data_IF_683230589315
#
_entry.id   IF_683230589315
#
_cell.length_a   1.000
_cell.length_b   1.000
_cell.length_c   1.000
_cell.angle_alpha   90.00
_cell.angle_beta   90.00
_cell.angle_gamma   90.00
#
_symmetry.space_group_name_H-M   'P 1'
#
loop_
_entity.id
_entity.type
_entity.pdbx_description
1 polymer ?
#
# COMPACT_ATOMS: atom_id res chain seq x y z
N UNK A 1 -45.17 -36.58 -51.86
CA UNK A 1 -43.54 -37.62 -51.06
C UNK A 1 -43.03 -36.16 -51.07
N UNK A 2 -42.46 -35.45 -50.15
CA UNK A 2 -41.82 -34.25 -49.86
C UNK A 2 -40.49 -33.93 -50.33
N UNK A 3 -40.05 -33.10 -51.75
CA UNK A 3 -38.61 -32.76 -51.29
C UNK A 3 -38.98 -31.16 -50.32
N UNK A 4 -38.68 -31.26 -49.27
CA UNK A 4 -38.37 -29.93 -48.21
C UNK A 4 -36.94 -29.78 -48.29
N UNK A 5 -36.78 -28.12 -48.60
CA UNK A 5 -35.52 -27.19 -48.57
C UNK A 5 -35.78 -26.92 -47.21
N UNK A 6 -34.09 -27.19 -47.08
CA UNK A 6 -33.49 -26.76 -45.09
C UNK A 6 -33.51 -25.51 -45.40
N UNK A 7 -34.20 -24.52 -44.78
CA UNK A 7 -33.71 -23.17 -44.31
C UNK A 7 -32.10 -23.21 -43.51
N UNK A 8 -31.34 -22.77 -43.59
CA UNK A 8 -29.82 -22.04 -42.68
C UNK A 8 -30.23 -20.96 -42.28
N UNK A 9 -29.66 -21.63 -40.94
CA UNK A 9 -29.21 -19.37 -39.84
C UNK A 9 -30.07 -20.75 -38.31
N UNK A 10 -29.62 -19.97 -37.28
CA UNK A 10 -28.50 -19.23 -36.86
C UNK A 10 -27.28 -19.79 -36.01
N UNK A 11 -26.23 -18.66 -36.47
CA UNK A 11 -25.30 -18.87 -35.77
C UNK A 11 -25.44 -18.18 -34.35
N UNK A 12 -24.71 -19.17 -33.92
CA UNK A 12 -24.24 -18.94 -32.48
C UNK A 12 -23.22 -17.07 -31.80
N UNK A 13 -23.93 -15.96 -31.85
CA UNK A 13 -23.10 -15.02 -31.78
C UNK A 13 -22.67 -14.88 -30.58
N UNK A 14 -21.80 -15.84 -30.18
CA UNK A 14 -21.06 -15.19 -28.93
C UNK A 14 -20.25 -13.78 -29.23
N UNK A 15 -21.08 -13.25 -28.79
CA UNK A 15 -20.55 -11.49 -28.85
C UNK A 15 -19.39 -11.28 -27.26
N UNK A 16 -17.99 -12.09 -27.50
CA UNK A 16 -17.24 -11.86 -26.47
C UNK A 16 -17.40 -10.26 -26.35
N UNK A 17 -17.81 -9.17 -25.28
CA UNK A 17 -17.66 -7.78 -24.95
C UNK A 17 -16.20 -7.80 -25.17
N UNK A 18 -16.24 -6.97 -26.18
CA UNK A 18 -14.67 -6.46 -26.60
C UNK A 18 -14.04 -5.78 -25.40
N UNK A 19 -13.13 -6.71 -25.23
CA UNK A 19 -12.17 -5.63 -24.13
C UNK A 19 -11.74 -3.90 -24.11
N UNK A 20 -12.30 -3.60 -23.48
CA UNK A 20 -12.91 -1.94 -23.41
C UNK A 20 -11.15 -1.43 -23.76
N UNK A 21 -10.42 -0.43 -24.47
CA UNK A 21 -9.80 0.11 -25.10
C UNK A 21 -9.48 1.69 -25.14
N UNK A 22 -8.42 1.98 -23.94
CA UNK A 22 -8.20 2.88 -23.88
C UNK A 22 -7.62 4.19 -24.96
N UNK A 23 -6.84 3.50 -25.89
CA UNK A 23 -5.95 4.45 -26.92
C UNK A 23 -7.36 4.68 -27.98
N UNK A 24 -8.02 3.84 -28.21
CA UNK A 24 -9.01 3.49 -29.13
C UNK A 24 -9.97 4.97 -28.32
N UNK A 25 -10.46 4.74 -27.49
CA UNK A 25 -11.07 5.43 -26.94
C UNK A 25 -10.88 6.85 -26.59
N UNK A 26 -9.85 7.12 -26.73
CA UNK A 26 -9.02 8.46 -26.34
C UNK A 26 -9.11 9.10 -27.75
N UNK A 27 -8.43 8.33 -29.15
CA UNK A 27 -8.31 8.69 -30.56
C UNK A 27 -10.03 9.12 -30.63
N UNK A 28 -11.11 8.30 -30.61
CA UNK A 28 -11.91 8.53 -30.66
C UNK A 28 -13.37 9.85 -30.21
N UNK A 29 -12.78 10.09 -29.27
CA UNK A 29 -13.54 11.40 -28.38
C UNK A 29 -12.51 12.46 -28.77
N UNK A 30 -10.91 12.60 -28.90
CA UNK A 30 -10.28 13.62 -28.99
C UNK A 30 -9.73 14.25 -27.53
N UNK A 31 -10.25 13.46 -26.51
CA UNK A 31 -9.92 14.29 -25.87
C UNK A 31 -8.60 13.54 -24.52
N UNK A 32 -8.05 13.76 -23.83
CA UNK A 32 -6.91 13.84 -23.19
C UNK A 32 -6.68 13.08 -21.82
N UNK A 33 -6.22 11.94 -21.63
CA UNK A 33 -6.04 11.20 -20.65
C UNK A 33 -5.10 12.67 -19.38
N UNK A 34 -5.78 12.35 -18.41
CA UNK A 34 -5.01 12.85 -17.05
C UNK A 34 -3.70 12.24 -16.94
N UNK A 35 -2.80 13.08 -16.90
CA UNK A 35 -1.35 12.28 -16.28
C UNK A 35 -1.46 11.42 -15.36
N UNK A 36 -0.55 10.10 -15.64
CA UNK A 36 -0.53 9.39 -14.51
C UNK A 36 0.61 10.10 -12.96
N UNK A 37 1.22 11.26 -13.44
CA UNK A 37 1.89 11.91 -12.63
C UNK A 37 0.80 12.62 -11.53
N UNK A 38 -0.43 12.99 -11.58
CA UNK A 38 -1.60 13.24 -10.50
C UNK A 38 -2.16 12.30 -10.14
N UNK A 39 -1.75 11.01 -9.38
CA UNK A 39 -2.01 10.03 -8.76
C UNK A 39 -0.84 9.47 -8.08
N UNK A 40 0.10 10.64 -7.35
CA UNK A 40 1.09 9.92 -6.51
C UNK A 40 0.62 9.31 -5.53
N UNK A 41 -0.39 8.72 -5.08
CA UNK A 41 -0.55 7.40 -4.60
C UNK A 41 -0.43 6.46 -4.71
N UNK A 42 -0.52 6.38 -6.17
CA UNK A 42 -0.20 5.15 -6.57
C UNK A 42 1.10 4.69 -6.75
N UNK A 43 1.89 6.30 -7.13
CA UNK A 43 3.46 5.49 -6.88
C UNK A 43 3.92 5.50 -5.62
N UNK A 44 3.17 5.87 -4.53
CA UNK A 44 3.35 5.80 -2.83
C UNK A 44 2.99 4.35 -2.88
N UNK A 45 2.03 3.99 -3.06
CA UNK A 45 1.75 2.42 -2.59
C UNK A 45 2.20 1.86 -3.39
N UNK A 46 3.41 1.60 -4.25
CA UNK A 46 4.04 0.70 -5.15
C UNK A 46 5.66 0.88 -4.14
N UNK A 47 5.59 1.36 -2.91
CA UNK A 47 6.78 1.66 -2.07
C UNK A 47 7.05 0.89 -0.91
N UNK A 48 7.34 -0.05 -0.43
CA UNK A 48 7.43 -1.19 0.30
C UNK A 48 8.25 -0.67 1.65
N UNK A 49 8.28 0.66 1.50
CA UNK A 49 8.78 1.06 2.62
C UNK A 49 10.19 1.21 2.94
N UNK A 50 10.78 0.44 1.70
CA UNK A 50 12.77 0.18 1.77
C UNK A 50 12.82 1.21 0.64
N UNK A 51 14.00 2.02 0.76
CA UNK A 51 14.66 2.57 0.03
C UNK A 51 16.02 2.36 -0.45
N UNK A 52 16.79 3.11 -1.88
CA UNK A 52 18.02 2.96 -2.16
C UNK A 52 18.54 3.84 -1.27
N UNK A 53 19.80 3.47 -0.54
CA UNK A 53 20.56 4.40 0.01
C UNK A 53 20.65 3.62 1.73
N UNK A 54 19.19 2.74 1.88
CA UNK A 54 18.98 2.40 3.37
C UNK A 54 20.06 0.87 3.47
N UNK A 55 20.40 0.76 4.73
CA UNK A 55 21.31 -0.55 4.86
C UNK A 55 20.60 -1.44 6.21
N UNK A 56 21.27 -2.58 5.44
CA UNK A 56 21.01 -3.64 6.29
C UNK A 56 21.72 -4.53 6.63
N UNK A 57 21.78 -5.67 7.52
CA UNK A 57 22.79 -6.78 8.00
C UNK A 57 22.40 -7.94 7.10
N UNK A 58 23.52 -8.40 6.49
CA UNK A 58 23.36 -9.80 5.26
C UNK A 58 23.99 -10.64 6.15
N UNK A 59 23.59 -12.14 6.62
CA UNK A 59 24.56 -13.20 6.49
C UNK A 59 25.77 -13.30 5.40
N UNK A 60 26.86 -13.89 5.57
CA UNK A 60 27.76 -14.15 4.53
C UNK A 60 28.61 -15.03 5.14
N UNK A 61 29.43 -15.72 4.00
CA UNK A 61 30.42 -16.86 4.43
C UNK A 61 29.32 -18.47 4.16
N UNK A 62 30.19 -19.52 4.61
CA UNK A 62 29.63 -20.30 4.88
C UNK A 62 29.10 -20.82 6.57
N UNK A 63 29.70 -19.99 7.26
CA UNK A 63 29.25 -20.00 8.83
C UNK A 63 27.95 -19.16 8.93
N UNK A 64 26.97 -19.85 9.67
CA UNK A 64 25.49 -19.47 9.65
C UNK A 64 25.35 -18.04 10.62
N UNK A 65 26.48 -17.71 11.05
CA UNK A 65 26.75 -16.89 12.46
C UNK A 65 27.38 -15.67 11.99
N UNK A 66 27.56 -15.16 10.71
CA UNK A 66 28.56 -14.28 10.40
C UNK A 66 27.67 -13.17 9.73
N UNK A 67 27.41 -11.89 9.48
CA UNK A 67 27.43 -11.03 9.21
C UNK A 67 27.91 -9.94 8.34
N UNK A 68 27.30 -9.20 7.50
CA UNK A 68 28.00 -7.82 7.30
C UNK A 68 27.06 -7.04 6.81
N UNK A 69 27.59 -5.42 6.65
CA UNK A 69 26.79 -4.90 6.04
C UNK A 69 26.40 -4.37 4.54
N UNK A 70 24.89 -4.03 4.38
CA UNK A 70 24.84 -3.86 2.71
C UNK A 70 24.09 -2.88 2.79
N UNK A 71 24.50 -2.46 1.79
CA UNK A 71 23.47 -0.88 1.22
C UNK A 71 22.16 -1.55 0.37
N UNK A 72 20.96 -0.61 0.29
CA UNK A 72 19.74 -1.67 -0.78
C UNK A 72 20.18 -0.19 -1.78
N UNK A 73 21.14 -0.92 -3.11
CA UNK A 73 21.06 -0.22 -4.30
C UNK A 73 19.90 0.13 -5.01
N UNK A 74 18.53 -1.17 -5.16
CA UNK A 74 17.38 -0.64 -5.37
C UNK A 74 16.44 -1.89 -5.00
N UNK A 75 15.26 -1.98 -5.02
CA UNK A 75 14.01 -2.53 -5.00
C UNK A 75 13.11 -2.80 -6.11
N UNK A 76 12.87 -4.02 -6.18
CA UNK A 76 12.17 -5.03 -7.07
C UNK A 76 10.94 -5.54 -6.71
N UNK A 77 9.63 -5.30 -5.98
CA UNK A 77 9.20 -5.67 -5.23
C UNK A 77 10.21 -6.45 -4.08
N UNK A 78 9.68 -7.37 -3.57
CA UNK A 78 10.63 -9.17 -2.50
C UNK A 78 11.75 -8.90 -2.93
N UNK A 79 12.91 -8.81 -4.28
CA UNK A 79 13.85 -8.31 -4.43
C UNK A 79 14.28 -7.08 -3.98
N UNK A 80 15.53 -7.22 -3.36
CA UNK A 80 16.52 -6.33 -3.44
C UNK A 80 17.63 -6.53 -4.25
N UNK A 81 18.44 -5.59 -4.72
CA UNK A 81 19.46 -5.58 -5.26
C UNK A 81 20.08 -4.69 -4.10
N UNK A 82 21.57 -5.54 -3.71
CA UNK A 82 22.40 -5.33 -2.26
C UNK A 82 23.67 -5.15 -2.78
N UNK A 83 24.78 -4.31 -2.24
CA UNK A 83 25.81 -3.98 -1.85
C UNK A 83 26.80 -4.01 -0.87
N UNK A 84 27.04 -4.99 -0.53
CA UNK A 84 28.42 -4.78 1.01
C UNK A 84 29.08 -3.37 0.65
N UNK A 85 29.11 -2.73 2.30
CA UNK A 85 29.94 -1.90 2.91
C UNK A 85 31.40 -2.01 2.74
N UNK A 86 31.88 -1.09 1.52
CA UNK A 86 33.39 -1.70 1.34
C UNK A 86 33.55 -1.82 -0.02
N UNK A 87 32.50 -1.86 -0.82
CA UNK A 87 33.19 -2.46 -2.24
C UNK A 87 32.67 -1.28 -3.29
N UNK A 88 32.89 -0.08 -2.80
CA UNK A 88 32.62 1.66 -3.33
C UNK A 88 31.13 1.40 -4.20
N UNK A 89 32.03 1.66 -5.98
CA UNK A 89 30.65 1.61 -6.64
C UNK A 89 30.95 0.98 -7.76
N UNK A 90 31.60 -0.43 -7.08
CA UNK A 90 31.71 -1.83 -8.30
C UNK A 90 30.59 -2.33 -8.33
N UNK A 91 29.90 -2.21 -9.87
CA UNK A 91 28.35 -2.82 -9.90
C UNK A 91 28.70 -4.38 -10.21
N UNK A 92 29.80 -4.64 -10.15
CA UNK A 92 29.99 -6.22 -10.39
C UNK A 92 30.08 -6.95 -8.87
N UNK A 93 30.11 -6.63 -8.11
CA UNK A 93 29.96 -6.03 -6.74
C UNK A 93 28.28 -6.66 -6.08
N UNK A 94 27.65 -5.97 -6.96
CA UNK A 94 26.00 -6.35 -6.70
C UNK A 94 25.36 -7.16 -6.48
N UNK A 95 24.64 -7.48 -5.45
CA UNK A 95 24.23 -9.15 -5.79
C UNK A 95 22.38 -9.36 -5.59
N UNK A 96 21.66 -10.26 -6.05
CA UNK A 96 20.29 -9.98 -5.21
C UNK A 96 19.88 -10.74 -4.31
N UNK A 97 18.75 -10.01 -3.32
CA UNK A 97 18.96 -11.28 -2.23
C UNK A 97 17.05 -10.81 -2.29
N UNK A 98 16.28 -11.73 -2.00
CA UNK A 98 14.95 -12.04 -1.30
C UNK A 98 14.61 -11.83 -0.06
N UNK A 99 13.96 -10.89 -0.04
CA UNK A 99 13.87 -10.86 1.48
C UNK A 99 12.47 -11.62 2.16
N UNK A 100 12.06 -12.14 1.66
CA UNK A 100 11.12 -13.07 2.47
C UNK A 100 12.00 -14.64 2.58
N UNK A 101 13.20 -14.69 2.18
CA UNK A 101 14.11 -16.38 2.09
C UNK A 101 15.36 -15.48 3.04
N UNK A 102 15.53 -14.75 2.63
CA UNK A 102 16.99 -14.30 3.29
C UNK A 102 17.22 -13.64 4.46
N UNK A 103 18.15 -14.28 5.50
CA UNK A 103 18.01 -13.68 7.22
C UNK A 103 18.68 -12.53 6.68
N UNK A 104 17.83 -11.79 6.57
CA UNK A 104 18.04 -10.25 6.90
C UNK A 104 17.42 -9.25 7.72
N UNK A 105 18.41 -8.66 8.44
CA UNK A 105 18.19 -7.59 9.60
C UNK A 105 18.11 -6.54 9.73
N UNK A 106 17.94 -5.69 10.39
CA UNK A 106 17.98 -4.19 10.93
C UNK A 106 19.24 -3.89 11.15
N UNK A 107 20.26 -2.54 10.75
CA UNK A 107 21.47 -2.31 11.63
C UNK A 107 21.08 -2.73 13.43
N UNK A 108 22.33 -3.17 13.57
CA UNK A 108 22.63 -3.60 15.43
C UNK A 108 22.01 -4.90 15.68
N UNK A 109 21.44 -5.82 14.60
CA UNK A 109 20.65 -7.29 14.86
C UNK A 109 21.80 -7.87 15.35
N UNK A 110 23.09 -7.90 14.90
CA UNK A 110 23.96 -9.29 14.91
C UNK A 110 24.59 -9.28 16.34
N UNK A 111 24.91 -7.80 16.37
CA UNK A 111 25.38 -7.65 18.02
C UNK A 111 23.86 -7.79 19.34
N UNK A 112 23.62 -7.46 18.88
CA UNK A 112 21.84 -7.57 19.97
C UNK A 112 21.71 -9.10 20.17
N UNK A 113 21.79 -9.75 19.11
CA UNK A 113 22.32 -11.40 18.52
C UNK A 113 23.39 -12.12 19.39
N UNK A 114 24.28 -11.63 19.56
CA UNK A 114 25.53 -12.46 19.93
C UNK A 114 26.69 -12.68 19.01
N UNK A 115 25.73 -12.20 17.65
CA UNK A 115 26.39 -12.90 16.46
C UNK A 115 27.53 -11.93 15.61
N UNK A 116 28.21 -12.68 15.26
CA UNK A 116 29.76 -11.57 14.31
C UNK A 116 29.64 -10.70 13.30
N UNK A 117 29.65 -9.55 13.45
CA UNK A 117 29.69 -8.60 12.45
C UNK A 117 31.28 -8.68 11.84
N UNK A 118 31.14 -9.11 10.72
CA UNK A 118 33.09 -8.90 10.37
C UNK A 118 32.48 -8.85 8.46
N UNK A 119 33.34 -8.39 7.92
CA UNK A 119 33.37 -8.39 6.50
C UNK A 119 33.52 -9.58 5.70
N UNK A 120 33.18 -9.79 4.83
CA UNK A 120 33.79 -11.17 3.69
C UNK A 120 34.97 -10.67 2.97
N UNK A 121 35.43 -11.87 3.08
CA UNK A 121 37.12 -12.01 3.15
C UNK A 121 37.37 -10.80 1.74
N UNK A 122 37.33 -10.93 0.64
CA UNK A 122 37.75 -9.61 -0.51
C UNK A 122 37.24 -8.54 -0.02
N UNK A 123 36.69 -8.13 0.98
CA UNK A 123 36.60 -6.56 1.49
C UNK A 123 37.26 -6.71 2.53
N UNK A 124 37.60 -7.46 3.35
CA UNK A 124 38.60 -7.54 4.64
C UNK A 124 40.22 -7.34 4.37
N UNK A 125 39.88 -8.22 3.03
CA UNK A 125 42.00 -8.22 2.33
C UNK A 125 41.67 -6.24 1.65
N UNK A 126 40.69 -5.86 1.73
CA UNK A 126 41.23 -4.57 0.83
C UNK A 126 40.85 -3.24 2.17
N UNK A 127 40.25 -3.61 3.31
CA UNK A 127 39.89 -3.20 4.08
C UNK A 127 40.40 -3.60 5.92
N UNK A 128 42.07 -3.10 5.81
CA UNK A 128 42.87 -3.27 6.84
C UNK A 128 41.92 -2.99 8.33
N UNK A 129 41.29 -1.69 8.76
CA UNK A 129 40.78 -1.59 9.78
C UNK A 129 39.42 -1.31 9.44
N UNK A 130 38.60 -2.80 9.33
CA UNK A 130 36.83 -2.72 8.71
C UNK A 130 36.75 -1.93 10.08
N UNK A 131 36.73 -1.86 11.48
CA UNK A 131 36.39 -1.57 12.75
C UNK A 131 36.19 -0.17 12.56
N UNK A 132 37.27 0.63 12.46
CA UNK A 132 37.58 2.25 12.02
C UNK A 132 36.08 2.42 11.41
N UNK A 133 36.22 1.93 9.97
CA UNK A 133 36.14 2.26 8.93
C UNK A 133 34.53 2.45 8.89
N UNK A 134 33.83 1.28 9.55
CA UNK A 134 32.29 0.72 10.48
C UNK A 134 32.05 1.78 10.78
N UNK A 135 32.83 2.43 12.16
CA UNK A 135 32.49 3.51 13.10
C UNK A 135 32.56 4.74 12.05
N UNK A 136 33.08 5.26 11.36
CA UNK A 136 33.55 6.24 10.48
C UNK A 136 31.77 6.41 9.69
N UNK A 137 31.93 5.12 9.22
CA UNK A 137 30.64 4.68 8.07
C UNK A 137 28.94 5.19 8.55
N UNK A 138 28.93 4.53 9.94
CA UNK A 138 27.94 3.96 11.06
C UNK A 138 27.09 5.21 11.11
N UNK A 139 27.59 6.79 11.18
CA UNK A 139 26.93 8.10 11.55
C UNK A 139 26.17 8.44 10.49
N UNK A 140 24.64 8.99 10.73
CA UNK A 140 23.66 9.32 9.76
C UNK A 140 22.82 8.60 9.22
N UNK A 141 23.17 7.69 9.11
CA UNK A 141 22.41 6.34 7.67
C UNK A 141 21.59 5.47 8.32
N UNK A 142 20.48 5.69 7.22
CA UNK A 142 18.91 4.83 7.70
C UNK A 142 18.97 3.62 7.74
N UNK A 143 18.95 2.55 8.91
CA UNK A 143 18.50 1.21 8.51
C UNK A 143 17.34 0.87 8.16
N UNK A 144 17.17 -0.02 7.40
CA UNK A 144 15.75 -0.70 6.62
C UNK A 144 15.12 -1.21 8.21
N UNK A 145 13.61 -0.53 8.33
CA UNK A 145 12.70 -0.70 9.11
C UNK A 145 12.61 -2.45 9.56
N UNK A 146 13.27 -3.09 10.88
CA UNK A 146 13.01 -4.03 11.17
C UNK A 146 11.60 -4.97 10.97
N UNK A 147 10.21 -4.43 11.18
CA UNK A 147 9.65 -5.14 10.73
C UNK A 147 8.87 -5.60 9.20
N UNK A 148 9.82 -4.74 8.55
CA UNK A 148 9.57 -5.50 6.78
C UNK A 148 10.39 -6.58 6.10
N UNK A 149 12.05 -6.77 7.44
CA UNK A 149 12.81 -7.36 7.43
C UNK A 149 12.37 -8.65 8.28
N UNK A 150 12.01 -8.66 9.38
CA UNK A 150 11.62 -9.54 10.59
C UNK A 150 10.25 -9.89 10.36
N UNK A 151 9.84 -10.57 11.27
CA UNK A 151 8.44 -11.30 11.73
C UNK A 151 7.60 -11.83 11.34
N UNK A 152 6.17 -11.61 11.59
CA UNK A 152 5.07 -11.51 10.16
C UNK A 152 4.59 -11.68 9.37
N UNK A 153 5.22 -10.38 9.42
CA UNK A 153 5.06 -8.73 8.36
C UNK A 153 6.26 -9.10 7.28
N UNK A 154 7.38 -9.56 7.24
CA UNK A 154 8.39 -10.07 6.36
C UNK A 154 7.90 -10.19 5.01
N UNK A 155 8.20 -9.41 4.10
CA UNK A 155 8.02 -8.91 2.97
C UNK A 155 6.83 -8.90 2.39
N UNK A 156 6.22 -8.61 3.86
CA UNK A 156 4.17 -8.48 3.04
C UNK A 156 4.36 -7.16 2.17
N UNK A 157 3.49 -6.62 1.44
CA UNK A 157 3.90 -5.79 0.68
C UNK A 157 2.28 -4.62 1.69
N UNK A 158 2.09 -3.54 1.97
CA UNK A 158 1.07 -3.13 2.41
C UNK A 158 -0.35 -3.52 2.07
N UNK A 159 -0.35 -3.79 1.02
CA UNK A 159 -1.66 -4.16 -0.05
C UNK A 159 -2.33 -6.00 1.10
N UNK A 160 -0.70 -6.25 1.47
CA UNK A 160 -1.07 -7.75 2.19
C UNK A 160 -1.16 -7.69 3.11
N UNK A 161 -1.31 -6.74 4.04
CA UNK A 161 -1.80 -6.15 5.25
C UNK A 161 -2.90 -5.55 5.77
N UNK A 162 -4.17 -5.50 4.57
CA UNK A 162 -4.80 -5.08 4.97
C UNK A 162 -6.21 -6.06 4.03
N UNK A 163 -6.01 -7.17 5.00
CA UNK A 163 -6.64 -8.16 4.55
C UNK A 163 -8.68 -8.05 5.00
N UNK A 164 -9.17 -9.10 4.59
CA UNK A 164 -10.90 -9.37 4.85
C UNK A 164 -10.56 -9.60 6.78
N UNK A 165 -11.50 -9.09 7.42
CA UNK A 165 -11.24 -9.00 8.80
C UNK A 165 -10.30 -8.20 9.62
N UNK A 166 -9.43 -7.50 9.20
CA UNK A 166 -8.40 -6.58 9.33
C UNK A 166 -8.99 -5.51 10.07
N UNK A 167 -9.06 -5.21 11.46
CA UNK A 167 -9.55 -3.69 12.15
C UNK A 167 -8.85 -2.37 12.13
N UNK A 168 -9.46 -1.67 11.92
CA UNK A 168 -8.98 0.22 11.58
C UNK A 168 -9.90 0.65 12.36
N UNK A 169 -9.34 1.72 12.40
CA UNK A 169 -10.06 3.28 12.74
C UNK A 169 -9.98 4.35 11.51
N UNK A 170 -11.60 4.59 11.77
CA UNK A 170 -12.17 5.65 10.87
C UNK A 170 -12.39 7.14 11.27
N UNK A 171 -11.87 8.02 10.96
CA UNK A 171 -11.61 9.20 11.04
C UNK A 171 -13.18 10.09 10.25
N UNK A 172 -14.16 10.35 11.08
CA UNK A 172 -15.12 10.94 10.52
C UNK A 172 -15.23 12.28 8.96
N UNK A 173 -13.91 13.30 9.45
CA UNK A 173 -13.47 14.40 8.42
C UNK A 173 -12.27 14.84 9.31
N UNK A 174 -11.64 15.73 8.42
CA UNK A 174 -10.24 15.96 8.92
C UNK A 174 -9.84 16.39 9.94
N UNK A 175 -11.24 17.85 10.07
CA UNK A 175 -11.59 18.39 11.30
C UNK A 175 -12.13 17.98 12.35
N UNK A 176 -12.85 17.02 12.09
CA UNK A 176 -13.53 16.05 13.33
C UNK A 176 -12.49 15.38 14.46
N UNK A 177 -13.04 15.37 15.29
CA UNK A 177 -12.47 14.97 16.87
C UNK A 177 -12.94 13.23 16.82
N UNK A 178 -13.39 12.96 15.79
CA UNK A 178 -14.68 11.68 16.08
C UNK A 178 -13.96 10.75 15.14
N UNK A 179 -14.09 9.58 15.76
CA UNK A 179 -13.71 7.87 14.93
C UNK A 179 -14.53 7.13 15.23
N UNK A 180 -14.47 5.72 14.20
CA UNK A 180 -15.18 4.94 14.45
C UNK A 180 -14.81 3.57 13.68
N UNK A 181 -14.64 3.07 14.77
CA UNK A 181 -13.98 1.89 14.31
C UNK A 181 -14.77 1.20 13.20
N UNK A 182 -13.83 0.53 12.01
CA UNK A 182 -14.29 -0.36 10.74
C UNK A 182 -13.64 -1.67 10.73
N UNK A 183 -13.83 -2.34 10.02
CA UNK A 183 -13.78 -3.93 9.66
C UNK A 183 -13.49 -3.70 7.83
N UNK A 184 -12.05 -3.94 7.63
CA UNK A 184 -12.26 -4.64 6.02
C UNK A 184 -12.33 -5.65 5.75
N UNK A 185 -13.70 -5.47 4.40
CA UNK A 185 -14.44 -6.49 3.99
C UNK A 185 -13.44 -7.15 2.83
N UNK A 186 -13.02 -6.18 1.72
CA UNK A 186 -12.35 -6.47 0.95
C UNK A 186 -10.92 -5.61 0.67
N UNK A 187 -10.19 -5.91 0.28
CA UNK A 187 -9.11 -5.39 -0.86
C UNK A 187 -8.76 -5.73 -2.06
N UNK A 188 -9.32 -4.32 -2.84
CA UNK A 188 -9.04 -5.15 -4.56
C UNK A 188 -7.61 -3.29 -4.65
N UNK A 189 -6.73 -4.08 -5.42
CA UNK A 189 -5.53 -3.30 -5.37
C UNK A 189 -5.44 -1.76 -4.45
N UNK A 190 -5.24 -2.66 -3.11
CA UNK A 190 -5.21 -0.87 -2.68
C UNK A 190 -6.72 -0.28 -1.78
N UNK A 191 -7.56 -0.13 -2.51
CA UNK A 191 -8.96 -0.45 -2.11
C UNK A 191 -9.37 -0.99 -1.32
N UNK A 192 -9.94 -0.58 -0.16
CA UNK A 192 -10.33 -1.19 0.80
C UNK A 192 -12.45 -0.89 0.87
N UNK A 193 -13.07 -1.79 1.46
CA UNK A 193 -14.02 -1.79 1.01
C UNK A 193 -14.12 -1.87 2.73
N UNK A 194 -14.70 -0.63 3.67
CA UNK A 194 -14.90 -0.96 4.74
C UNK A 194 -16.10 -1.13 5.56
N UNK A 195 -16.48 -1.77 6.64
CA UNK A 195 -17.64 -1.98 6.95
C UNK A 195 -17.33 -1.21 8.42
N UNK A 196 -18.62 -0.43 8.87
CA UNK A 196 -18.66 0.06 10.41
C UNK A 196 -19.01 -0.54 11.08
N UNK A 197 -18.49 -0.76 12.23
CA UNK A 197 -18.77 -1.93 13.04
C UNK A 197 -20.07 -1.65 13.70
N UNK A 198 -20.61 -2.73 13.92
CA UNK A 198 -21.97 -2.96 14.05
C UNK A 198 -23.43 -3.00 13.38
N UNK A 199 -22.84 -2.40 11.84
CA UNK A 199 -23.98 -2.12 11.27
C UNK A 199 -23.42 -2.91 9.90
N UNK A 200 -24.17 -2.79 9.00
CA UNK A 200 -24.27 -3.53 7.23
C UNK A 200 -23.86 -2.09 6.35
N UNK A 201 -23.76 -0.94 6.68
CA UNK A 201 -22.94 0.48 5.83
C UNK A 201 -21.74 0.28 5.74
N UNK A 202 -21.59 0.45 4.70
CA UNK A 202 -19.95 0.20 4.24
C UNK A 202 -19.50 1.66 3.51
N UNK A 203 -18.17 1.79 3.31
CA UNK A 203 -17.40 3.15 2.83
C UNK A 203 -15.94 2.40 2.07
N UNK A 204 -16.03 2.83 0.68
CA UNK A 204 -14.94 2.63 -0.01
C UNK A 204 -13.65 3.87 0.27
N UNK A 205 -12.30 3.25 0.82
CA UNK A 205 -11.06 4.12 0.80
C UNK A 205 -9.80 3.61 0.23
N UNK A 206 -9.16 3.91 -0.15
CA UNK A 206 -7.64 3.99 -0.42
C UNK A 206 -7.17 3.64 0.62
N UNK A 207 -6.15 2.48 0.95
CA UNK A 207 -5.35 2.34 2.38
C UNK A 207 -4.71 3.58 2.97
N UNK A 208 -4.17 4.41 2.09
CA UNK A 208 -3.75 5.75 2.14
C UNK A 208 -4.07 6.68 2.50
N UNK A 209 -5.74 6.88 2.64
CA UNK A 209 -6.24 7.81 2.90
C UNK A 209 -6.51 8.24 4.28
N UNK A 210 -6.13 9.76 4.71
CA UNK A 210 -5.35 10.15 5.92
C UNK A 210 -6.80 9.89 6.77
N UNK A 211 -7.53 9.79 6.71
CA UNK A 211 -8.90 9.14 7.90
C UNK A 211 -8.51 8.15 8.62
N UNK A 212 -7.74 7.25 8.31
CA UNK A 212 -7.57 5.77 8.10
C UNK A 212 -6.47 5.91 9.42
N UNK A 213 -6.91 4.92 10.15
CA UNK A 213 -5.74 4.64 11.09
C UNK A 213 -5.46 3.45 11.88
N UNK A 214 -4.88 3.04 12.76
CA UNK A 214 -4.24 1.51 13.24
C UNK A 214 -5.18 1.88 14.48
N UNK A 215 -5.49 1.02 14.89
CA UNK A 215 -6.35 0.30 16.28
C UNK A 215 -5.58 1.09 17.43
N UNK A 216 -6.77 1.86 18.10
CA UNK A 216 -6.01 2.60 19.29
C UNK A 216 -5.46 3.87 19.15
N UNK A 217 -5.05 4.42 17.73
CA UNK A 217 -4.57 5.64 17.82
C UNK A 217 -6.02 6.80 18.23
N UNK A 218 -7.35 6.49 17.95
CA UNK A 218 -8.21 7.79 18.64
C UNK A 218 -7.53 8.03 20.08
N UNK A 219 -8.05 6.58 21.02
CA UNK A 219 -7.51 6.51 22.40
C UNK A 219 -6.54 7.52 22.43
N UNK A 220 -5.22 7.26 21.62
CA UNK A 220 -3.96 7.97 21.93
C UNK A 220 -4.53 9.87 21.48
N UNK A 221 -5.18 9.89 20.63
CA UNK A 221 -5.16 11.20 20.20
C UNK A 221 -5.95 11.84 21.08
N UNK A 222 -7.20 11.32 21.88
CA UNK A 222 -8.05 11.75 22.52
C UNK A 222 -9.57 12.26 22.13
N UNK A 223 -9.69 11.58 20.50
CA UNK A 223 -10.29 11.58 19.66
C UNK A 223 -11.79 10.57 20.25
N UNK A 224 -13.20 11.24 19.94
CA UNK A 224 -14.11 10.14 20.80
C UNK A 224 -14.87 9.62 19.81
N UNK A 225 -14.90 8.65 20.17
CA UNK A 225 -15.69 7.15 19.60
C UNK A 225 -17.11 7.28 19.54
N UNK A 226 -16.97 7.70 18.58
CA UNK A 226 -18.73 8.18 18.09
C UNK A 226 -19.32 7.99 16.36
N UNK A 227 -20.53 7.03 16.08
CA UNK A 227 -20.50 6.88 14.91
C UNK A 227 -20.52 7.94 14.06
N UNK A 228 -20.21 7.32 13.19
CA UNK A 228 -20.59 8.98 11.59
C UNK A 228 -22.33 9.02 11.69
N UNK A 229 -22.54 10.44 11.24
CA UNK A 229 -23.86 11.18 11.06
C UNK A 229 -24.98 9.98 9.97
N UNK A 230 -24.15 9.82 9.16
CA UNK A 230 -24.89 8.43 8.10
C UNK A 230 -25.13 7.59 9.02
N UNK A 231 -24.71 6.59 10.27
CA UNK A 231 -25.58 5.55 10.20
C UNK A 231 -25.66 6.01 12.31
N UNK A 232 -25.73 7.03 12.79
CA UNK A 232 -25.63 7.50 14.03
C UNK A 232 -27.13 7.25 14.65
N UNK A 233 -28.83 7.57 13.37
CA UNK A 233 -29.54 7.23 13.38
C UNK A 233 -30.00 5.77 13.76
N UNK A 234 -29.32 4.73 13.35
CA UNK A 234 -29.60 3.37 13.05
C UNK A 234 -29.78 2.57 14.30
N UNK A 235 -29.38 3.11 15.66
CA UNK A 235 -28.95 2.51 16.82
C UNK A 235 -29.37 3.11 17.75
N UNK A 236 -29.26 2.90 19.09
CA UNK A 236 -29.52 3.28 20.26
C UNK A 236 -27.92 3.80 21.17
N UNK A 237 -27.88 4.29 21.65
CA UNK A 237 -26.71 5.25 22.46
C UNK A 237 -26.31 3.89 22.78
N UNK A 238 -27.04 3.30 23.88
CA UNK A 238 -26.41 1.48 24.40
C UNK A 238 -25.96 0.86 23.43
N UNK A 239 -26.70 0.58 22.30
CA UNK A 239 -26.37 -0.27 21.50
C UNK A 239 -24.56 0.31 20.84
N UNK A 240 -24.70 1.38 20.38
CA UNK A 240 -22.93 1.44 20.38
C UNK A 240 -22.33 1.45 21.30
N UNK A 241 -23.01 1.69 22.65
CA UNK A 241 -21.88 1.46 23.49
C UNK A 241 -21.47 -0.03 24.07
N UNK A 242 -22.08 -0.99 23.86
CA UNK A 242 -22.13 -2.50 23.60
C UNK A 242 -21.02 -3.40 22.41
N UNK A 243 -21.41 -2.31 21.67
CA UNK A 243 -20.25 -2.53 20.03
C UNK A 243 -19.04 -2.16 20.44
N UNK A 244 -18.78 -1.05 20.73
CA UNK A 244 -16.99 -0.34 21.36
C UNK A 244 -16.74 -1.11 22.44
N UNK A 245 -17.53 -2.15 23.12
CA UNK A 245 -17.24 -2.68 24.39
C UNK A 245 -16.81 -3.54 24.02
N UNK A 246 -17.30 -4.41 22.77
CA UNK A 246 -16.63 -5.86 22.00
C UNK A 246 -15.49 -5.35 21.28
N UNK A 247 -15.97 -4.02 20.23
CA UNK A 247 -14.40 -3.85 19.88
C UNK A 247 -13.13 -3.83 20.55
N UNK A 248 -13.31 -3.28 21.85
CA UNK A 248 -11.78 -3.31 22.69
C UNK A 248 -11.31 -4.68 23.02
N UNK A 249 -12.54 -5.69 23.48
CA UNK A 249 -12.24 -7.09 23.96
C UNK A 249 -12.11 -8.07 22.91
N UNK A 250 -12.33 -7.50 21.37
CA UNK A 250 -12.06 -8.37 20.12
C UNK A 250 -10.45 -8.40 19.96
N UNK A 251 -9.59 -9.56 20.27
CA UNK A 251 -8.14 -9.77 19.68
C UNK A 251 -7.87 -9.71 18.03
N UNK A 252 -9.11 -9.36 17.06
CA UNK A 252 -9.12 -9.46 15.55
C UNK A 252 -7.52 -9.09 14.96
N UNK A 253 -7.45 -9.23 13.83
CA UNK A 253 -6.20 -8.61 12.94
C UNK A 253 -6.12 -7.61 13.13
N UNK A 254 -5.06 -6.37 13.83
CA UNK A 254 -4.75 -5.35 13.98
C UNK A 254 -4.02 -4.79 12.86
N UNK A 255 -3.99 -3.77 12.03
CA UNK A 255 -2.89 -3.58 11.21
C UNK A 255 -1.87 -2.60 12.07
N UNK A 256 -0.24 -3.06 11.98
CA UNK A 256 0.30 -2.53 12.61
C UNK A 256 0.91 -0.83 12.50
N UNK A 257 1.04 0.00 13.33
CA UNK A 257 0.79 1.28 12.98
C UNK A 257 2.05 1.80 12.38
N UNK A 258 2.68 1.35 11.68
CA UNK A 258 4.17 1.28 11.00
C UNK A 258 3.52 1.59 9.56
N UNK A 259 2.87 0.51 9.10
CA UNK A 259 2.08 0.78 7.84
C UNK A 259 1.22 1.86 7.35
N UNK A 260 1.17 2.57 8.57
CA UNK A 260 0.64 4.38 8.39
C UNK A 260 1.67 5.13 8.05
N UNK A 261 1.40 5.31 7.02
CA UNK A 261 2.61 6.68 6.47
C UNK A 261 1.76 7.78 6.98
N UNK A 262 3.11 8.43 7.40
CA UNK A 262 2.69 9.84 7.77
C UNK A 262 1.47 10.92 7.23
N UNK A 263 1.05 11.48 7.47
CA UNK A 263 0.20 12.44 7.12
C UNK A 263 0.74 13.46 6.20
N UNK A 264 0.94 13.08 4.97
CA UNK A 264 1.56 14.27 3.85
C UNK A 264 0.47 14.96 3.61
N UNK A 265 0.67 16.07 3.49
CA UNK A 265 -0.27 17.49 2.97
C UNK A 265 -1.29 16.67 1.98
N UNK A 266 -1.99 16.53 1.19
CA UNK A 266 -3.01 16.46 0.30
C UNK A 266 -2.29 16.97 -0.88
N UNK A 267 -1.57 15.96 -1.67
CA UNK A 267 -1.36 16.30 -2.86
C UNK A 267 -2.28 17.55 -3.84
N UNK A 268 -1.30 18.65 -4.13
CA UNK A 268 -2.23 19.81 -4.74
C UNK A 268 -1.99 18.91 -6.35
N UNK A 269 -3.23 19.21 -7.12
CA UNK A 269 -3.13 18.69 -8.55
C UNK A 269 -3.93 19.67 -9.51
N UNK A 270 -3.32 19.47 -10.24
CA UNK A 270 -3.56 20.18 -11.88
C UNK A 270 -4.52 19.51 -12.94
N UNK A 271 -5.37 19.13 -12.45
CA UNK A 271 -6.73 18.58 -13.26
C UNK A 271 -7.52 19.66 -14.05
N UNK A 272 -7.74 19.50 -15.34
CA UNK A 272 -8.28 20.21 -16.35
C UNK A 272 -9.49 19.71 -16.42
N UNK A 273 -11.24 20.14 -16.47
CA UNK A 273 -12.28 20.45 -17.05
C UNK A 273 -11.76 19.52 -18.77
N UNK A 274 -12.57 18.47 -18.73
CA UNK A 274 -12.09 17.39 -20.26
C UNK A 274 -11.23 16.50 -19.88
N UNK A 275 -10.56 16.46 -18.88
CA UNK A 275 -9.45 15.19 -18.75
C UNK A 275 -9.98 14.12 -18.54
N UNK A 276 -9.73 12.96 -19.09
CA UNK A 276 -9.97 11.94 -18.86
C UNK A 276 -9.52 10.57 -17.57
N UNK A 277 -10.61 10.11 -17.17
CA UNK A 277 -10.12 9.39 -15.98
C UNK A 277 -10.61 8.23 -15.70
N UNK A 278 -10.16 7.40 -15.13
CA UNK A 278 -11.28 5.84 -14.39
C UNK A 278 -11.30 6.22 -13.28
N UNK A 279 -12.84 6.34 -13.07
CA UNK A 279 -13.72 6.90 -11.67
C UNK A 279 -14.42 5.32 -11.74
N UNK A 280 -15.30 4.85 -10.16
CA UNK A 280 -15.98 3.61 -9.87
C UNK A 280 -17.12 4.56 -10.30
N UNK A 281 -18.00 3.37 -10.66
CA UNK A 281 -19.36 3.64 -10.96
C UNK A 281 -20.06 3.79 -9.25
N UNK A 282 -20.71 4.86 -9.47
CA UNK A 282 -21.55 5.12 -7.44
C UNK A 282 -22.42 4.13 -7.89
N UNK A 283 -23.12 3.01 -8.70
CA UNK A 283 -24.08 2.37 -8.61
C UNK A 283 -23.61 1.25 -8.38
N UNK A 284 -22.01 1.02 -8.58
CA UNK A 284 -21.57 -0.83 -8.49
C UNK A 284 -20.11 -0.10 -8.38
N UNK A 285 -19.68 0.35 -6.93
CA UNK A 285 -18.12 0.33 -6.53
C UNK A 285 -16.93 -0.40 -6.77
N UNK A 286 -17.60 -1.57 -7.45
CA UNK A 286 -16.79 -2.65 -7.49
C UNK A 286 -16.17 -2.74 -9.33
N UNK A 287 -16.80 -1.87 -10.16
CA UNK A 287 -16.86 -1.36 -11.14
C UNK A 287 -15.73 -0.28 -11.28
N UNK A 288 -14.77 -0.04 -12.08
CA UNK A 288 -14.08 1.50 -12.96
C UNK A 288 -14.38 1.51 -14.19
N UNK A 289 -15.05 2.67 -14.54
CA UNK A 289 -15.38 3.00 -15.81
C UNK A 289 -14.68 4.30 -16.35
N UNK A 290 -14.56 4.61 -17.63
CA UNK A 290 -13.99 5.77 -18.33
C UNK A 290 -14.96 6.67 -17.44
N UNK A 291 -14.25 7.97 -17.60
CA UNK A 291 -14.73 9.42 -16.40
C UNK A 291 -14.52 10.85 -17.18
N UNK A 292 -15.25 11.58 -17.23
CA UNK A 292 -15.02 13.02 -17.34
C UNK A 292 -14.77 13.53 -16.55
N UNK A 293 -13.69 14.32 -16.01
CA UNK A 293 -13.45 15.75 -15.02
C UNK A 293 -14.30 16.87 -15.62
N UNK A 294 -15.21 17.10 -15.43
CA UNK A 294 -16.61 17.87 -15.55
C UNK A 294 -16.28 19.12 -14.77
N UNK A 295 -15.58 19.36 -13.37
CA UNK A 295 -15.37 20.71 -12.90
C UNK A 295 -14.26 20.58 -11.74
N UNK A 296 -13.64 21.18 -11.62
CA UNK A 296 -12.78 21.17 -10.54
C UNK A 296 -12.82 22.29 -9.53
N UNK A 297 -12.94 21.47 -8.35
CA UNK A 297 -13.65 22.46 -7.17
C UNK A 297 -12.30 23.76 -6.77
N UNK A 298 -11.41 23.18 -6.16
CA UNK A 298 -10.05 23.18 -5.61
C UNK A 298 -8.67 22.67 -6.42
N UNK A 299 -7.68 23.41 -5.59
CA UNK A 299 -6.50 22.33 -6.09
C UNK A 299 -6.22 21.52 -5.23
N UNK A 300 -7.12 20.74 -4.51
CA UNK A 300 -7.18 19.96 -3.73
C UNK A 300 -8.29 18.49 -3.67
N UNK A 301 -9.52 18.96 -4.91
CA UNK A 301 -10.41 18.37 -4.95
C UNK A 301 -11.22 19.03 -6.16
N UNK A 302 -11.70 17.92 -7.09
CA UNK A 302 -12.83 17.59 -7.82
C UNK A 302 -13.68 17.56 -7.10
N UNK A 303 -14.79 18.66 -8.54
CA UNK A 303 -16.00 18.75 -8.06
C UNK A 303 -17.07 18.00 -8.05
N UNK A 304 -16.79 17.50 -9.96
CA UNK A 304 -17.67 16.48 -10.60
C UNK A 304 -16.88 15.40 -11.54
N UNK A 305 -16.95 14.65 -11.46
CA UNK A 305 -16.39 13.54 -12.57
C UNK A 305 -17.49 12.98 -12.80
N UNK A 306 -17.80 13.19 -14.20
CA UNK A 306 -18.92 12.28 -15.04
C UNK A 306 -18.52 10.80 -15.47
N UNK A 307 -19.15 9.90 -15.35
CA UNK A 307 -19.47 8.18 -15.40
C UNK A 307 -19.67 8.44 -16.95
N UNK A 308 -18.71 8.52 -18.28
CA UNK A 308 -19.05 8.27 -19.43
C UNK A 308 -19.91 6.84 -20.15
N UNK A 309 -20.87 7.05 -20.59
CA UNK A 309 -21.79 6.27 -21.06
C UNK A 309 -20.84 5.10 -21.99
N UNK A 310 -21.18 3.68 -21.63
CA UNK A 310 -20.35 2.73 -22.92
C UNK A 310 -21.10 2.09 -23.93
#
# INVERSE_FOLDING_TARGET
MNLQEQPATDADFNLEEAEFNWEEYLEETGCIAAPHSFFKHVDTSLKNGLSPGMRLEVPHGTESQVYWIANIITTCGKLLLLRYLGCGEDRSADFWCDMVTSDLHPLGWAQQNGKSLRPPEGIREKLQNWEEFLAENSTGVSSAPAHLLEGPHRGKDPLDLFGPGSKLELQHCRDSIVAWPVRVLENTGGRLQLQYEGVSDCVWLFYLHPSLHQVGWAAQHKYDMQPPQAISHLKSEEEWKEILTKWETDPGDCVPAEFFQEQLPLPVHSFLAGMKVEALDPSNPSCFMPATVTKVFSEQYLENCNIDDS
#
